data_IF_284047685381
#
_entry.id   IF_284047685381
#
_cell.length_a   1.000
_cell.length_b   1.000
_cell.length_c   1.000
_cell.angle_alpha   90.00
_cell.angle_beta   90.00
_cell.angle_gamma   90.00
#
_symmetry.space_group_name_H-M   'P 1'
#
loop_
_entity.id
_entity.type
_entity.pdbx_description
1 polymer ?
#
# COMPACT_ATOMS: atom_id res chain seq x y z
N UNK A 1 30.54 -15.39 12.13
CA UNK A 1 31.16 -14.38 11.54
C UNK A 1 29.44 -12.96 12.12
N UNK A 2 29.90 -12.28 12.57
CA UNK A 2 28.81 -11.51 13.48
C UNK A 2 28.44 -10.33 12.10
N UNK A 3 27.28 -10.22 11.36
CA UNK A 3 26.72 -9.45 10.32
C UNK A 3 25.47 -8.78 11.10
N UNK A 4 25.34 -8.84 12.21
CA UNK A 4 24.11 -7.95 12.95
C UNK A 4 24.65 -6.48 13.33
N UNK A 5 24.76 -5.79 12.17
CA UNK A 5 25.09 -4.00 12.33
C UNK A 5 24.22 -3.85 11.23
N UNK A 6 22.85 -4.24 10.49
CA UNK A 6 22.03 -3.84 9.70
C UNK A 6 21.19 -2.56 10.22
N UNK A 7 21.85 -1.29 10.52
CA UNK A 7 21.00 -0.18 10.07
C UNK A 7 20.26 0.15 8.79
N UNK A 8 20.84 -0.16 7.60
CA UNK A 8 20.18 -0.33 6.47
C UNK A 8 19.61 -1.50 6.36
N UNK A 9 18.73 -2.28 6.71
CA UNK A 9 17.90 -3.18 5.69
C UNK A 9 17.27 -2.67 4.70
N UNK A 10 16.98 -3.62 3.39
CA UNK A 10 16.24 -3.50 2.64
C UNK A 10 14.97 -3.05 2.85
N UNK A 11 14.44 -2.91 4.22
CA UNK A 11 13.04 -2.81 4.10
C UNK A 11 13.20 -1.46 4.70
N UNK A 12 14.13 -0.53 5.82
CA UNK A 12 14.12 0.51 6.11
C UNK A 12 14.38 1.50 4.97
N UNK A 13 15.44 1.16 3.78
CA UNK A 13 15.87 1.97 2.70
C UNK A 13 14.14 1.87 1.73
N UNK A 14 13.21 0.93 1.76
CA UNK A 14 11.82 1.10 0.80
C UNK A 14 11.45 2.06 1.62
N UNK A 15 11.36 1.89 3.00
CA UNK A 15 10.92 2.76 3.83
C UNK A 15 10.96 4.53 3.39
N UNK A 16 12.19 4.94 3.59
CA UNK A 16 13.25 5.61 3.23
C UNK A 16 12.57 6.33 2.07
N UNK A 17 12.56 5.29 0.97
CA UNK A 17 12.11 5.88 -0.02
C UNK A 17 11.36 5.85 -1.08
N UNK A 18 10.00 5.76 -0.01
CA UNK A 18 8.46 5.98 0.15
C UNK A 18 8.18 7.17 0.69
N UNK A 19 8.87 7.39 2.07
CA UNK A 19 9.01 9.09 2.44
C UNK A 19 9.65 10.49 1.40
N UNK A 20 10.76 9.83 1.00
CA UNK A 20 11.09 10.70 -0.34
C UNK A 20 10.03 10.72 -1.64
N UNK A 21 9.07 9.57 -1.99
CA UNK A 21 8.41 9.20 -3.04
C UNK A 21 7.21 10.41 -3.00
N UNK A 22 6.44 10.14 -1.57
CA UNK A 22 5.34 10.98 -1.05
C UNK A 22 5.63 12.42 -1.22
N UNK A 23 6.80 13.07 -0.90
CA UNK A 23 7.18 14.36 -0.90
C UNK A 23 7.42 14.77 -2.73
N UNK A 24 7.89 14.04 -2.93
CA UNK A 24 8.01 14.11 -4.76
C UNK A 24 6.67 14.56 -5.38
N UNK A 25 5.59 13.42 -4.84
CA UNK A 25 4.38 13.31 -5.46
C UNK A 25 3.70 14.76 -4.87
N UNK A 26 3.78 15.15 -3.62
CA UNK A 26 2.87 16.09 -3.03
C UNK A 26 3.46 17.59 -3.79
N UNK A 27 4.79 17.47 -4.15
CA UNK A 27 5.37 18.81 -4.93
C UNK A 27 4.89 18.33 -6.01
N UNK A 28 4.77 17.37 -7.20
CA UNK A 28 4.48 17.45 -8.14
C UNK A 28 3.06 17.48 -8.22
N UNK A 29 2.16 16.96 -7.65
CA UNK A 29 0.69 17.43 -7.70
C UNK A 29 0.50 19.54 -7.17
N UNK A 30 1.12 19.38 -6.38
CA UNK A 30 0.97 20.91 -6.01
C UNK A 30 1.38 22.01 -7.24
N UNK A 31 2.34 21.73 -7.76
CA UNK A 31 3.22 22.51 -9.40
C UNK A 31 2.08 21.86 -10.47
N UNK A 32 1.36 21.13 -10.54
CA UNK A 32 0.16 20.93 -11.49
C UNK A 32 -0.69 21.68 -10.92
N UNK A 33 -1.27 21.42 -10.21
CA UNK A 33 -3.05 22.41 -9.29
C UNK A 33 -2.27 23.50 -9.34
N UNK A 34 -0.92 24.53 -9.47
CA UNK A 34 -0.92 25.90 -9.23
C UNK A 34 -0.13 26.20 -11.00
N UNK A 35 0.50 25.19 -11.95
CA UNK A 35 0.54 25.68 -12.96
C UNK A 35 -0.87 26.28 -13.82
N UNK A 36 -0.53 27.07 -14.28
CA UNK A 36 -1.48 27.79 -15.84
C UNK A 36 -1.56 27.63 -16.92
N UNK A 37 -0.54 26.37 -17.34
CA UNK A 37 -0.60 26.08 -18.74
C UNK A 37 -1.07 24.16 -18.37
N UNK A 38 -2.52 24.47 -19.14
CA UNK A 38 -3.06 22.77 -19.04
C UNK A 38 -2.32 21.66 -19.15
N UNK A 39 -1.62 22.20 -20.25
CA UNK A 39 -0.51 21.09 -21.14
C UNK A 39 0.28 20.57 -19.93
N UNK A 40 0.84 21.17 -19.34
CA UNK A 40 2.07 21.04 -17.83
C UNK A 40 1.16 20.33 -17.56
N UNK A 41 0.12 20.99 -16.51
CA UNK A 41 -1.25 20.23 -15.79
C UNK A 41 -1.50 18.79 -16.26
N UNK A 42 -1.96 18.76 -17.46
CA UNK A 42 -2.18 17.16 -17.32
C UNK A 42 -0.46 16.46 -17.90
N UNK A 43 -0.10 16.91 -18.14
CA UNK A 43 1.87 16.17 -18.33
C UNK A 43 2.48 15.38 -16.83
N UNK A 44 2.32 16.36 -15.97
CA UNK A 44 2.91 16.15 -14.65
C UNK A 44 1.86 15.39 -13.63
N UNK A 45 0.41 15.57 -13.97
CA UNK A 45 -0.65 14.65 -13.46
C UNK A 45 -0.38 12.97 -14.24
N UNK A 46 -0.15 13.02 -15.35
CA UNK A 46 -0.11 11.50 -15.85
C UNK A 46 1.57 11.05 -15.84
N UNK A 47 2.79 11.65 -15.37
CA UNK A 47 3.83 11.46 -14.26
C UNK A 47 3.75 10.55 -13.39
N UNK A 48 2.92 11.78 -12.65
CA UNK A 48 2.73 11.07 -11.43
C UNK A 48 1.37 9.91 -10.87
N UNK A 49 0.84 9.92 -11.99
CA UNK A 49 0.10 8.51 -12.14
C UNK A 49 0.99 7.17 -12.60
N UNK A 50 1.93 7.53 -13.07
CA UNK A 50 3.06 6.45 -13.77
C UNK A 50 3.88 6.09 -12.22
N UNK A 51 4.13 7.14 -11.49
CA UNK A 51 4.96 6.52 -10.31
C UNK A 51 3.90 6.04 -9.60
N UNK A 52 2.80 6.50 -9.12
CA UNK A 52 1.92 5.86 -7.98
C UNK A 52 1.70 4.50 -8.47
N UNK A 53 1.52 4.11 -9.88
CA UNK A 53 1.60 2.59 -10.26
C UNK A 53 2.98 2.00 -10.31
N UNK A 54 3.61 2.63 -10.14
CA UNK A 54 5.53 1.72 -9.97
C UNK A 54 5.29 1.68 -8.42
N UNK A 55 4.90 2.59 -7.53
CA UNK A 55 4.77 1.86 -6.19
C UNK A 55 3.81 1.22 -5.42
N UNK A 56 2.94 1.07 -6.64
CA UNK A 56 1.68 -0.14 -6.04
C UNK A 56 2.50 -1.55 -6.43
N UNK A 57 3.31 -1.71 -7.64
CA UNK A 57 3.91 -2.94 -7.69
C UNK A 57 5.21 -3.00 -6.76
N UNK A 58 5.93 -2.07 -6.27
CA UNK A 58 6.62 -2.67 -5.35
C UNK A 58 6.00 -2.70 -4.16
N UNK A 59 4.81 -2.42 -3.57
CA UNK A 59 4.30 -2.42 -2.74
C UNK A 59 3.53 -3.93 -2.88
N UNK A 60 3.11 -4.00 -3.88
CA UNK A 60 2.79 -5.81 -4.16
C UNK A 60 4.01 -6.81 -4.08
N UNK A 61 5.06 -6.33 -4.48
CA UNK A 61 6.17 -7.04 -4.46
C UNK A 61 6.79 -7.24 -2.72
N UNK A 62 6.94 -6.26 -2.08
CA UNK A 62 7.62 -6.81 -0.77
C UNK A 62 6.07 -7.20 -0.24
N UNK A 63 4.97 -6.84 -0.43
CA UNK A 63 3.87 -7.79 0.23
C UNK A 63 4.02 -9.28 0.63
N UNK A 64 4.55 -9.71 -0.23
CA UNK A 64 4.59 -11.18 -0.85
C UNK A 64 5.59 -11.69 -0.44
N UNK A 65 6.86 -10.91 0.03
CA UNK A 65 8.09 -11.27 0.82
C UNK A 65 7.52 -11.26 2.06
N UNK A 66 6.99 -10.12 2.83
CA UNK A 66 6.64 -9.80 4.23
C UNK A 66 5.74 -11.28 4.48
N UNK A 67 4.68 -11.71 3.40
CA UNK A 67 3.63 -13.14 3.82
C UNK A 67 5.06 -14.15 3.55
N UNK A 68 5.46 -14.18 2.85
CA UNK A 68 6.59 -15.27 3.20
C UNK A 68 7.44 -15.70 4.07
N UNK A 69 7.91 -14.51 4.58
CA UNK A 69 8.95 -14.52 5.97
C UNK A 69 7.80 -15.04 6.89
N UNK A 70 6.78 -14.19 7.13
CA UNK A 70 5.50 -14.77 8.55
C UNK A 70 5.07 -16.14 8.19
N UNK A 71 5.13 -16.86 7.30
CA UNK A 71 4.43 -18.12 6.87
C UNK A 71 5.72 -18.95 7.40
N UNK A 72 7.03 -18.79 7.09
CA UNK A 72 8.09 -19.30 7.64
C UNK A 72 8.48 -19.34 9.04
N UNK A 73 7.70 -18.54 9.66
CA UNK A 73 7.56 -17.97 10.95
C UNK A 73 7.74 -19.97 11.97
N UNK A 74 8.18 -20.37 12.75
CA UNK A 74 8.21 -21.22 13.57
C UNK A 74 6.57 -20.98 14.52
N UNK A 75 6.55 -22.38 14.73
CA UNK A 75 5.27 -22.44 15.86
C UNK A 75 5.36 -21.35 17.06
N UNK A 76 6.70 -21.65 17.64
CA UNK A 76 7.02 -20.29 18.89
C UNK A 76 8.00 -19.64 18.40
N UNK A 77 8.07 -18.71 17.72
CA UNK A 77 9.22 -17.26 17.59
C UNK A 77 9.64 -17.00 18.67
N UNK A 78 11.04 -17.25 18.14
CA UNK A 78 12.35 -16.16 19.46
C UNK A 78 11.80 -14.83 19.89
N UNK A 79 11.92 -13.80 20.76
CA UNK A 79 11.47 -12.77 20.67
C UNK A 79 12.72 -11.78 19.72
N UNK A 80 13.83 -12.18 19.34
CA UNK A 80 14.48 -11.82 18.50
C UNK A 80 13.85 -11.46 17.10
N UNK A 81 13.38 -12.98 16.44
CA UNK A 81 12.34 -13.37 15.52
C UNK A 81 11.23 -12.27 15.11
N UNK A 82 10.82 -11.94 16.62
CA UNK A 82 9.29 -11.05 16.56
C UNK A 82 9.66 -9.45 16.33
N UNK A 83 10.78 -9.53 16.86
CA UNK A 83 11.73 -7.74 16.80
C UNK A 83 11.86 -7.95 15.26
N UNK A 84 12.45 -8.66 14.46
CA UNK A 84 13.06 -8.43 12.97
C UNK A 84 11.81 -8.14 11.99
N UNK A 85 10.75 -8.99 12.54
CA UNK A 85 9.03 -9.10 11.55
C UNK A 85 8.84 -7.90 11.84
N UNK A 86 8.99 -7.80 13.36
CA UNK A 86 7.81 -6.48 13.49
C UNK A 86 8.60 -5.03 12.33
N UNK A 87 9.72 -4.92 12.63
CA UNK A 87 10.54 -4.10 12.12
C UNK A 87 10.21 -3.97 10.15
N UNK A 88 10.35 -5.24 9.94
CA UNK A 88 10.41 -5.30 8.23
C UNK A 88 8.49 -4.81 7.95
N UNK A 89 7.90 -5.38 8.87
CA UNK A 89 6.19 -5.01 8.71
C UNK A 89 5.64 -3.71 9.22
N UNK A 90 6.62 -2.69 9.98
CA UNK A 90 6.42 -1.70 10.72
C UNK A 90 7.15 -0.20 8.80
N UNK A 91 8.27 -0.64 8.06
CA UNK A 91 8.31 -0.48 7.08
C UNK A 91 7.57 -0.87 5.92
N UNK A 92 7.02 -1.48 5.84
CA UNK A 92 5.83 -1.97 5.02
C UNK A 92 4.59 -0.93 5.54
N UNK A 93 3.97 -0.95 6.72
CA UNK A 93 3.01 -0.02 7.10
C UNK A 93 3.55 1.34 6.39
N UNK A 94 4.59 1.58 6.61
CA UNK A 94 5.00 2.89 6.20
C UNK A 94 4.95 3.66 4.49
N UNK A 95 5.58 2.57 4.01
CA UNK A 95 5.04 2.13 2.27
C UNK A 95 3.62 2.46 1.99
N UNK A 96 2.99 1.57 2.87
CA UNK A 96 1.33 1.66 2.79
C UNK A 96 0.68 2.97 2.95
N UNK A 97 0.83 3.52 3.81
CA UNK A 97 0.65 4.60 4.42
C UNK A 97 0.88 5.82 3.16
N UNK A 98 2.28 6.21 2.85
CA UNK A 98 2.20 6.81 2.07
C UNK A 98 2.20 6.66 0.32
N UNK A 99 1.32 5.25 -0.05
CA UNK A 99 1.06 5.69 -0.89
C UNK A 99 -0.60 5.34 -1.02
N UNK A 100 -1.43 5.05 0.43
CA UNK A 100 -2.54 6.16 0.88
C UNK A 100 -2.48 7.41 0.56
N UNK A 101 -1.71 8.50 0.75
CA UNK A 101 -1.80 9.57 1.06
C UNK A 101 -1.24 10.16 -0.79
N UNK A 102 -0.35 9.44 -1.37
CA UNK A 102 0.10 9.97 -2.50
C UNK A 102 -1.02 9.91 -3.47
N UNK A 103 -1.88 8.48 -3.31
CA UNK A 103 -3.08 8.16 -4.22
C UNK A 103 -4.30 8.98 -3.89
N UNK A 104 -4.30 9.62 -2.47
CA UNK A 104 -5.16 10.78 -2.46
C UNK A 104 -5.32 11.97 -3.38
N UNK A 105 -3.79 12.62 -3.36
CA UNK A 105 -3.30 14.04 -3.97
C UNK A 105 -3.21 13.48 -5.12
N UNK A 106 -3.38 12.30 -6.24
CA UNK A 106 -3.40 12.25 -7.30
C UNK A 106 -4.48 12.18 -7.47
N UNK A 107 -5.39 11.51 -6.75
CA UNK A 107 -7.08 11.81 -7.25
C UNK A 107 -7.49 13.30 -6.96
N UNK A 108 -7.53 13.75 -6.66
CA UNK A 108 -7.94 15.17 -5.81
C UNK A 108 -7.38 15.95 -7.52
N UNK A 109 -6.12 15.96 -7.35
CA UNK A 109 -5.42 16.68 -8.72
C UNK A 109 -6.12 16.19 -9.97
N UNK A 110 -6.34 15.08 -10.49
CA UNK A 110 -6.92 14.72 -11.62
C UNK A 110 -8.41 15.27 -11.35
N UNK A 111 -9.35 15.21 -10.47
CA UNK A 111 -10.76 15.95 -9.98
C UNK A 111 -10.15 17.27 -10.55
N UNK A 112 -9.56 17.98 -10.00
CA UNK A 112 -9.31 19.66 -10.56
C UNK A 112 -8.65 19.79 -12.18
N UNK A 113 -8.30 18.42 -12.44
CA UNK A 113 -8.26 18.27 -13.94
C UNK A 113 -9.68 18.30 -14.69
N UNK A 114 -10.74 18.38 -14.53
CA UNK A 114 -11.57 17.71 -14.73
C UNK A 114 -11.88 15.98 -15.60
N UNK A 115 -10.75 16.08 -14.98
CA UNK A 115 -10.34 13.70 -15.19
C UNK A 115 -11.34 13.06 -14.33
N UNK A 116 -12.87 13.14 -14.41
CA UNK A 116 -13.30 12.02 -13.06
C UNK A 116 -12.82 10.69 -12.96
N UNK A 117 -12.51 10.20 -14.32
CA UNK A 117 -12.17 9.00 -14.52
C UNK A 117 -11.20 8.41 -14.03
N UNK A 118 -10.26 9.48 -14.38
CA UNK A 118 -8.91 9.10 -13.75
C UNK A 118 -8.59 9.28 -12.40
N UNK A 119 -9.23 10.07 -11.67
CA UNK A 119 -9.46 10.23 -10.46
C UNK A 119 -10.15 9.13 -9.67
N UNK A 120 -10.94 8.73 -10.02
CA UNK A 120 -11.50 7.22 -9.89
C UNK A 120 -11.35 6.20 -9.84
N UNK A 121 -9.92 5.68 -10.80
CA UNK A 121 -9.28 4.54 -10.90
C UNK A 121 -7.91 4.98 -9.94
N UNK A 122 -7.65 5.90 -9.39
CA UNK A 122 -6.44 6.48 -8.88
C UNK A 122 -7.73 6.14 -6.53
N UNK A 123 -8.64 6.55 -7.07
CA UNK A 123 -9.30 6.39 -5.59
C UNK A 123 -9.34 4.51 -5.46
N UNK A 124 -9.62 3.81 -6.54
CA UNK A 124 -9.46 2.38 -6.25
C UNK A 124 -8.58 1.83 -5.88
N UNK A 125 -7.42 2.42 -6.30
CA UNK A 125 -5.81 1.49 -6.20
C UNK A 125 -5.96 2.27 -4.64
N UNK A 126 -5.98 3.65 -4.51
CA UNK A 126 -5.73 4.18 -2.69
C UNK A 126 -6.78 3.81 -1.86
N UNK A 127 -8.05 2.92 -2.17
CA UNK A 127 -9.26 1.90 -1.16
C UNK A 127 -8.31 0.11 -1.17
N UNK A 128 -7.59 0.04 -2.13
CA UNK A 128 -7.16 -1.45 -1.86
C UNK A 128 -5.66 -1.10 -1.34
N UNK A 129 -4.91 0.11 -1.43
CA UNK A 129 -3.81 -0.05 -0.42
C UNK A 129 -3.90 0.40 0.99
N UNK A 130 -4.74 1.22 1.11
CA UNK A 130 -5.29 1.24 2.32
C UNK A 130 -6.20 -0.32 3.23
N UNK A 131 -6.36 -0.69 2.45
CA UNK A 131 -6.66 -2.24 3.09
C UNK A 131 -5.45 -3.57 3.40
N UNK A 132 -4.68 -3.18 2.31
CA UNK A 132 -3.57 -3.87 2.44
C UNK A 132 -2.22 -3.37 3.83
N UNK A 133 -2.37 -2.19 3.88
CA UNK A 133 -1.89 -1.19 5.16
C UNK A 133 -2.63 -1.13 6.25
N UNK A 134 -4.31 -1.55 6.39
CA UNK A 134 -4.86 -2.28 7.68
C UNK A 134 -4.45 -3.64 7.87
N UNK A 135 -4.27 -4.47 7.07
CA UNK A 135 -3.95 -6.04 7.18
C UNK A 135 -2.37 -5.87 7.92
N UNK A 136 -1.24 -5.08 7.16
CA UNK A 136 -0.24 -4.89 8.25
C UNK A 136 -0.76 -4.41 9.62
N UNK A 137 -1.39 -3.60 9.85
CA UNK A 137 -1.81 -3.14 11.18
C UNK A 137 -2.09 -4.54 12.03
N UNK A 138 -2.94 -5.25 12.01
CA UNK A 138 -3.54 -5.99 12.36
C UNK A 138 -2.20 -7.66 12.44
N UNK A 139 -1.27 -7.60 11.43
CA UNK A 139 -0.25 -8.26 12.33
C UNK A 139 0.93 -7.59 13.27
N UNK A 140 1.18 -6.13 12.87
CA UNK A 140 1.62 -5.83 14.27
C UNK A 140 1.13 -6.02 15.56
N UNK A 141 -0.05 -6.31 15.58
CA UNK A 141 -0.39 -5.96 16.65
C UNK A 141 -0.55 -7.64 17.46
N UNK A 142 -0.66 -8.66 16.65
CA UNK A 142 -0.40 -10.08 16.84
C UNK A 142 1.21 -9.81 17.52
N UNK A 143 1.94 -9.66 16.47
CA UNK A 143 3.64 -9.56 17.01
C UNK A 143 3.74 -8.93 17.79
N UNK A 144 3.16 -7.79 18.48
CA UNK A 144 3.79 -6.99 19.52
C UNK A 144 2.89 -7.14 20.53
N UNK A 145 1.80 -8.34 20.57
CA UNK A 145 1.37 -8.80 22.09
C UNK A 145 2.27 -10.44 22.13
N UNK A 146 2.89 -10.58 21.32
CA UNK A 146 3.88 -12.00 21.57
C UNK A 146 5.11 -11.45 21.79
N UNK A 147 5.54 -10.14 21.43
CA UNK A 147 6.62 -9.93 22.33
C UNK A 147 6.44 -9.49 23.75
N UNK A 148 5.80 -8.77 23.90
CA UNK A 148 5.14 -8.50 25.41
C UNK A 148 3.93 -9.32 25.64
N UNK A 149 4.28 -10.57 26.07
CA UNK A 149 2.80 -11.27 27.24
C UNK A 149 2.17 -11.14 28.37
N UNK A 150 2.75 -9.76 29.37
CA UNK A 150 3.22 -9.36 29.99
C UNK A 150 1.79 -8.47 30.39
N UNK A 151 1.67 -7.93 28.64
CA UNK A 151 0.33 -7.07 28.97
C UNK A 151 -1.11 -7.38 28.67
N UNK A 152 -1.94 -6.23 29.31
CA UNK A 152 -3.16 -6.60 28.83
C UNK A 152 -4.01 -6.97 27.30
N UNK A 153 -4.15 -8.21 27.35
CA UNK A 153 -4.28 -8.78 25.87
C UNK A 153 -3.03 -9.84 25.62
N UNK A 154 -1.86 -9.69 26.11
CA UNK A 154 -0.82 -10.35 26.16
C UNK A 154 -1.06 -12.17 24.94
N UNK A 155 -0.24 -12.50 24.18
CA UNK A 155 -0.36 -13.71 23.87
C UNK A 155 0.74 -14.58 24.39
N UNK A 156 -0.16 -15.31 25.28
CA UNK A 156 0.38 -16.79 25.70
C UNK A 156 1.63 -17.59 25.28
N UNK A 157 2.13 -18.53 26.11
CA UNK A 157 3.21 -19.36 25.27
C UNK A 157 2.28 -20.43 24.64
N UNK A 158 2.58 -20.67 23.35
CA UNK A 158 1.66 -21.82 22.19
C UNK A 158 0.76 -21.27 21.96
N UNK A 159 0.24 -19.87 22.35
CA UNK A 159 -0.83 -19.39 21.63
C UNK A 159 -0.92 -18.39 20.39
N UNK A 160 0.62 -18.46 20.34
CA UNK A 160 0.65 -17.35 18.24
C UNK A 160 0.08 -17.98 17.52
N UNK A 161 0.62 -19.21 17.32
CA UNK A 161 0.24 -20.17 15.90
C UNK A 161 -0.86 -20.04 15.75
N UNK A 162 -1.91 -20.13 16.40
CA UNK A 162 -3.25 -20.31 16.88
C UNK A 162 -3.99 -18.59 16.38
N UNK A 163 -3.37 -17.67 16.98
CA UNK A 163 -3.51 -16.47 17.07
C UNK A 163 -3.13 -15.81 15.58
N UNK A 164 -1.85 -16.28 15.09
CA UNK A 164 -1.97 -15.88 13.83
C UNK A 164 -2.56 -16.19 12.40
N UNK A 165 -2.94 -17.42 13.09
CA UNK A 165 -3.65 -18.15 11.78
C UNK A 165 -4.95 -17.31 11.99
N UNK A 166 -5.60 -17.35 12.62
CA UNK A 166 -7.14 -16.53 12.95
C UNK A 166 -6.92 -15.40 12.11
N UNK A 167 -5.94 -14.27 12.61
CA UNK A 167 -5.47 -12.91 11.90
C UNK A 167 -5.56 -13.00 10.48
N UNK A 168 -4.92 -13.91 9.77
CA UNK A 168 -4.53 -14.71 8.35
C UNK A 168 -6.07 -14.92 7.76
N UNK A 169 -6.96 -15.36 8.50
CA UNK A 169 -8.08 -15.87 7.89
C UNK A 169 -9.10 -14.84 8.07
N UNK A 170 -9.03 -13.74 8.84
CA UNK A 170 -9.73 -12.77 8.93
C UNK A 170 -9.13 -11.46 7.74
N UNK A 171 -7.78 -11.79 7.70
CA UNK A 171 -7.78 -10.67 6.62
C UNK A 171 -7.77 -11.28 5.41
N UNK A 172 -7.24 -12.57 5.15
CA UNK A 172 -7.70 -13.23 3.79
C UNK A 172 -9.23 -13.19 3.21
N UNK A 173 -9.59 -13.64 4.65
CA UNK A 173 -11.61 -13.13 4.21
C UNK A 173 -12.25 -11.70 3.78
N UNK A 174 -11.81 -10.62 4.40
CA UNK A 174 -11.41 -9.32 4.20
C UNK A 174 -11.30 -9.23 2.49
N UNK A 175 -10.54 -9.69 2.20
CA UNK A 175 -9.49 -9.23 1.04
C UNK A 175 -10.83 -9.72 -0.39
N UNK A 176 -11.00 -11.59 0.11
CA UNK A 176 -12.37 -12.16 -1.03
C UNK A 176 -13.49 -11.21 -0.85
N UNK A 177 -13.33 -10.93 0.34
CA UNK A 177 -14.83 -9.95 -0.44
C UNK A 177 -14.57 -8.83 -0.95
N UNK A 178 -13.73 -7.84 -1.42
CA UNK A 178 -13.36 -6.92 -1.47
C UNK A 178 -12.94 -7.34 -3.03
N UNK A 179 -12.03 -8.20 -3.23
CA UNK A 179 -11.67 -8.35 -4.34
C UNK A 179 -12.23 -8.21 -5.67
N UNK A 180 -13.95 -8.78 -5.42
CA UNK A 180 -14.74 -8.50 -7.07
C UNK A 180 -15.21 -7.48 -6.71
N UNK A 181 -15.09 -6.75 -5.88
CA UNK A 181 -16.04 -5.00 -6.20
C UNK A 181 -14.67 -4.54 -6.56
N UNK A 182 -12.98 -4.49 -6.25
CA UNK A 182 -12.14 -3.95 -6.89
C UNK A 182 -12.41 -4.27 -8.16
N UNK A 183 -12.32 -5.50 -8.95
CA UNK A 183 -12.63 -5.78 -9.82
C UNK A 183 -13.76 -5.48 -11.04
N UNK A 184 -14.63 -5.17 -10.13
CA UNK A 184 -15.72 -4.77 -10.61
C UNK A 184 -15.85 -3.16 -11.05
N UNK A 185 -15.70 -2.30 -10.25
CA UNK A 185 -14.79 -1.06 -10.25
C UNK A 185 -13.73 -0.33 -11.39
N UNK A 186 -13.18 -1.21 -11.41
CA UNK A 186 -11.71 -1.21 -12.49
C UNK A 186 -12.21 -1.36 -13.63
N UNK A 187 -13.13 -2.96 -14.06
CA UNK A 187 -13.77 -2.36 -15.12
C UNK A 187 -14.43 -1.73 -15.59
N UNK A 188 -15.24 -1.09 -14.65
CA UNK A 188 -16.17 0.50 -14.91
C UNK A 188 -15.25 1.23 -15.09
N UNK A 189 -14.22 1.56 -14.37
CA UNK A 189 -13.32 2.65 -14.77
C UNK A 189 -12.59 2.54 -16.64
N UNK A 190 -11.98 1.04 -16.48
CA UNK A 190 -11.77 1.07 -17.67
C UNK A 190 -12.71 1.13 -18.93
N UNK A 191 -13.80 0.45 -18.80
CA UNK A 191 -15.01 0.81 -19.58
C UNK A 191 -15.35 2.32 -19.92
N UNK A 192 -15.12 3.02 -19.37
CA UNK A 192 -15.75 4.33 -19.39
C UNK A 192 -14.24 5.64 -20.31
N UNK A 193 -13.29 4.67 -19.60
CA UNK A 193 -12.22 5.31 -20.78
C UNK A 193 -11.65 4.67 -22.18
N UNK A 194 -12.31 3.43 -22.52
CA UNK A 194 -12.74 2.73 -23.73
C UNK A 194 -13.72 3.81 -24.56
N UNK A 195 -15.05 4.03 -23.50
CA UNK A 195 -16.07 4.64 -24.13
C UNK A 195 -15.92 5.85 -24.64
N UNK A 196 -15.39 6.39 -23.69
CA UNK A 196 -14.71 8.04 -24.09
C UNK A 196 -14.03 8.46 -26.04
N UNK A 197 -12.81 7.21 -25.29
CA UNK A 197 -11.98 6.94 -26.94
C UNK A 197 -12.45 6.94 -27.61
N UNK A 198 -13.51 6.28 -27.84
CA UNK A 198 -14.75 5.92 -29.34
C UNK A 198 -15.48 7.27 -29.34
N UNK A 199 -15.70 7.61 -28.55
CA UNK A 199 -16.85 8.91 -28.82
C UNK A 199 -15.92 9.61 -29.23
N UNK A 200 -14.62 10.40 -28.91
CA UNK A 200 -13.74 11.22 -29.56
C UNK A 200 -13.68 10.86 -31.25
N UNK A 201 -13.26 9.69 -31.46
CA UNK A 201 -13.17 9.07 -32.65
C UNK A 201 -14.40 9.16 -33.65
N UNK A 202 -15.14 9.04 -33.08
CA UNK A 202 -16.38 9.00 -34.07
C UNK A 202 -16.81 10.86 -34.02
N UNK A 203 -16.00 11.84 -33.55
CA UNK A 203 -16.68 12.98 -34.18
C UNK A 203 -15.56 14.07 -34.92
N UNK A 204 -14.73 12.90 -35.00
CA UNK A 204 -13.65 13.32 -35.96
C UNK A 204 -13.48 13.01 -37.43
#
# INVERSE_FOLDING_TARGET
MDTSSTFFSFYFMLGLLAVIVFFLSAAMVGFALFSQDITARFKLMRIQSVLFTLELAVMVYASRDVSTTLASMPVEPTLLQIGDVSRESMSFLLLGLSLVFSGLLTAFAWIKCGRANAAFAALICTIFTLKVTLASLTLLDVLGRAANPARENGIGAGEFGSTMQQAFTDISSSFSQWLPIMAALLGLSAYFRIRDRAKNRANY
#
